data_IF_447581860425
#
_entry.id   IF_447581860425
#
_cell.length_a   1.000
_cell.length_b   1.000
_cell.length_c   1.000
_cell.angle_alpha   90.00
_cell.angle_beta   90.00
_cell.angle_gamma   90.00
#
_symmetry.space_group_name_H-M   'P 1'
#
loop_
_entity.id
_entity.type
_entity.pdbx_description
1 polymer ?
#
# COMPACT_ATOMS: atom_id res chain seq x y z
N UNK A 1 10.88 -4.68 22.05
CA UNK A 1 12.19 -5.02 20.71
C UNK A 1 12.15 -3.68 19.99
N UNK A 2 12.80 -2.99 19.71
CA UNK A 2 13.07 -1.95 18.86
C UNK A 2 12.92 -2.62 17.74
N UNK A 3 12.07 -1.99 16.57
CA UNK A 3 12.95 -1.92 15.07
C UNK A 3 14.28 -1.75 14.90
N UNK A 4 15.18 -2.63 14.67
CA UNK A 4 16.67 -2.10 14.59
C UNK A 4 16.32 -0.92 13.45
N UNK A 5 17.01 -0.16 13.94
CA UNK A 5 17.20 0.92 13.02
C UNK A 5 18.24 0.66 11.42
N UNK A 6 17.13 0.12 10.57
CA UNK A 6 18.08 -0.78 9.57
C UNK A 6 18.67 0.53 8.91
N UNK A 7 20.41 0.86 8.98
CA UNK A 7 21.10 1.92 8.19
C UNK A 7 20.40 2.15 6.77
N UNK A 8 19.66 1.15 6.18
CA UNK A 8 19.04 1.52 5.13
C UNK A 8 17.99 0.52 4.47
N UNK A 9 16.75 0.21 4.93
CA UNK A 9 15.85 0.97 3.73
C UNK A 9 14.93 1.37 4.36
N UNK A 10 14.40 2.58 3.84
CA UNK A 10 14.11 3.66 4.30
C UNK A 10 12.81 3.84 5.23
N UNK A 11 12.75 4.86 6.52
CA UNK A 11 11.76 4.85 6.91
C UNK A 11 10.44 5.88 6.64
N UNK A 12 9.58 5.13 6.49
CA UNK A 12 8.58 6.50 5.91
C UNK A 12 7.79 7.32 6.90
N UNK A 13 7.61 8.70 7.35
CA UNK A 13 6.88 9.18 8.33
C UNK A 13 5.46 8.95 7.90
N UNK A 14 4.83 9.11 8.65
CA UNK A 14 3.15 8.47 8.90
C UNK A 14 2.49 10.17 8.31
N UNK A 15 2.84 11.62 8.52
CA UNK A 15 2.87 12.26 7.67
C UNK A 15 2.93 12.50 6.24
N UNK A 16 4.43 12.18 5.86
CA UNK A 16 4.22 11.93 4.53
C UNK A 16 3.63 10.92 3.32
N UNK A 17 3.61 9.95 4.40
CA UNK A 17 2.69 8.48 3.22
C UNK A 17 1.20 9.71 3.55
N UNK A 18 0.53 9.82 4.34
CA UNK A 18 -0.53 10.50 4.21
C UNK A 18 -0.78 11.56 3.09
N UNK A 19 0.35 12.62 2.82
CA UNK A 19 0.40 13.88 2.56
C UNK A 19 0.71 12.96 0.99
N UNK A 20 1.53 12.20 0.52
CA UNK A 20 1.63 11.67 -1.15
C UNK A 20 0.49 11.04 -1.13
N UNK A 21 -0.64 10.74 -0.35
CA UNK A 21 -1.59 10.18 -0.91
C UNK A 21 -2.72 10.91 -0.96
N UNK A 22 -2.59 11.78 0.11
CA UNK A 22 -3.87 13.54 -0.70
C UNK A 22 -3.20 13.82 -1.54
N UNK A 23 -1.83 14.38 -2.07
CA UNK A 23 -1.60 14.37 -3.60
C UNK A 23 -2.05 13.67 -4.63
N UNK A 24 -1.85 12.87 -4.32
CA UNK A 24 -2.62 11.61 -5.23
C UNK A 24 -4.00 12.17 -5.24
N UNK A 25 -5.14 11.83 -4.61
CA UNK A 25 -6.41 12.10 -4.37
C UNK A 25 -7.04 13.34 -4.90
N UNK A 26 -6.25 14.51 -4.32
CA UNK A 26 -6.58 15.44 -4.97
C UNK A 26 -6.58 15.83 -6.46
N UNK A 27 -5.85 14.76 -7.40
CA UNK A 27 -5.29 15.56 -8.62
C UNK A 27 -6.61 14.38 -9.48
N UNK A 28 -6.92 12.77 -9.05
CA UNK A 28 -7.89 11.66 -9.52
C UNK A 28 -8.95 11.74 -8.53
N UNK A 29 -9.68 10.74 -9.39
CA UNK A 29 -11.13 10.60 -9.20
C UNK A 29 -11.04 9.17 -8.54
N UNK A 30 -11.07 9.35 -6.94
CA UNK A 30 -10.47 7.74 -5.99
C UNK A 30 -12.02 7.00 -6.18
N UNK A 31 -13.04 7.53 -6.44
CA UNK A 31 -13.89 7.00 -6.65
C UNK A 31 -14.02 5.93 -7.80
N UNK A 32 -13.42 6.14 -9.05
CA UNK A 32 -13.32 5.18 -10.07
C UNK A 32 -12.37 3.80 -9.77
N UNK A 33 -11.07 4.65 -8.88
CA UNK A 33 -10.42 3.37 -8.32
C UNK A 33 -10.56 2.33 -7.52
N UNK A 34 -11.99 2.46 -6.61
CA UNK A 34 -12.11 1.31 -5.90
C UNK A 34 -13.14 0.04 -6.89
N UNK A 35 -14.20 1.09 -7.89
CA UNK A 35 -14.99 0.19 -8.60
C UNK A 35 -14.50 -1.33 -9.06
N UNK A 36 -13.09 -1.10 -9.39
CA UNK A 36 -12.56 -2.78 -10.21
C UNK A 36 -11.88 -3.31 -8.34
N UNK A 37 -11.55 -2.35 -7.33
CA UNK A 37 -11.24 -3.28 -6.13
C UNK A 37 -12.61 -3.77 -5.31
N UNK A 38 -13.80 -3.52 -5.65
CA UNK A 38 -15.16 -3.58 -4.96
C UNK A 38 -14.79 -5.55 -4.93
N UNK A 39 -14.98 -6.58 -5.55
CA UNK A 39 -15.30 -7.78 -5.55
C UNK A 39 -13.23 -7.95 -4.66
N UNK A 40 -12.72 -7.86 -4.38
CA UNK A 40 -11.63 -7.81 -3.84
C UNK A 40 -11.44 -7.38 -2.25
N UNK A 41 -12.68 -6.11 -2.05
CA UNK A 41 -12.52 -5.62 -0.81
C UNK A 41 -13.46 -6.10 -0.07
N UNK A 42 -14.77 -6.52 -0.65
CA UNK A 42 -16.56 -6.63 -0.02
C UNK A 42 -16.73 -7.79 -0.12
N UNK A 43 -15.49 -8.57 -0.54
CA UNK A 43 -15.94 -10.69 0.35
C UNK A 43 -17.03 -10.58 1.15
N UNK A 44 -18.48 -10.93 0.92
CA UNK A 44 -19.51 -11.47 1.74
C UNK A 44 -19.54 -12.06 2.85
N UNK A 45 -18.10 -12.70 2.96
CA UNK A 45 -17.93 -13.31 4.61
C UNK A 45 -17.33 -12.16 5.65
N UNK A 46 -17.08 -11.08 5.30
CA UNK A 46 -16.23 -10.25 6.02
C UNK A 46 -16.84 -9.84 6.79
N UNK A 47 -17.85 -9.82 7.96
CA UNK A 47 -19.14 -8.93 8.83
C UNK A 47 -18.22 -9.23 9.99
N UNK A 48 -17.07 -9.94 10.56
CA UNK A 48 -16.19 -9.37 11.74
C UNK A 48 -14.53 -9.89 11.18
N UNK A 49 -14.24 -8.78 9.81
CA UNK A 49 -12.50 -8.96 10.11
C UNK A 49 -11.57 -8.78 11.03
N UNK A 50 -10.76 -9.26 11.47
CA UNK A 50 -9.44 -8.90 12.47
C UNK A 50 -8.64 -8.13 11.66
N UNK A 51 -8.08 -7.08 12.41
CA UNK A 51 -6.84 -6.42 11.73
C UNK A 51 -5.87 -6.62 10.96
N UNK A 52 -5.45 -8.03 11.03
CA UNK A 52 -4.61 -9.19 10.20
C UNK A 52 -5.46 -9.51 8.86
N UNK A 53 -6.95 -9.84 8.82
CA UNK A 53 -7.68 -9.93 7.98
C UNK A 53 -7.81 -8.81 7.00
N UNK A 54 -7.79 -7.53 7.52
CA UNK A 54 -8.05 -6.33 6.91
C UNK A 54 -6.43 -6.26 6.26
N UNK A 55 -5.32 -6.59 6.71
CA UNK A 55 -4.29 -6.44 6.15
C UNK A 55 -3.69 -7.21 5.17
N UNK A 56 -4.41 -8.24 5.30
CA UNK A 56 -4.07 -9.23 4.63
C UNK A 56 -4.90 -9.31 2.74
N UNK A 57 -6.32 -8.65 3.03
CA UNK A 57 -6.74 -8.37 1.63
C UNK A 57 -6.10 -7.10 1.39
N UNK A 58 -5.83 -6.01 1.87
CA UNK A 58 -5.22 -5.01 1.40
C UNK A 58 -4.04 -5.40 0.50
N UNK A 59 -3.07 -6.32 1.14
CA UNK A 59 -1.62 -6.58 0.60
C UNK A 59 -2.41 -7.47 -0.69
N UNK A 60 -2.91 -8.53 -0.70
CA UNK A 60 -3.43 -9.07 -1.71
C UNK A 60 -4.31 -8.18 -2.94
N UNK A 61 -4.73 -7.53 -2.71
CA UNK A 61 -5.50 -5.97 -3.95
C UNK A 61 -4.37 -5.25 -4.56
N UNK A 62 -3.64 -4.78 -2.98
CA UNK A 62 -2.10 -4.24 -3.76
C UNK A 62 -1.40 -5.15 -5.24
N UNK A 63 -0.65 -6.59 -4.62
CA UNK A 63 -0.77 -7.37 -5.23
C UNK A 63 -1.47 -7.09 -6.66
N UNK A 64 -2.59 -7.42 -6.82
CA UNK A 64 -3.16 -7.53 -8.09
C UNK A 64 -2.72 -6.25 -8.90
N UNK A 65 -2.81 -4.73 -8.48
CA UNK A 65 -2.56 -3.68 -8.76
C UNK A 65 -1.02 -3.92 -9.21
N UNK A 66 -0.30 -4.28 -8.35
CA UNK A 66 0.90 -4.10 -9.50
C UNK A 66 1.50 -5.50 -10.40
N UNK A 67 0.65 -6.34 -10.31
CA UNK A 67 0.46 -7.02 -11.42
C UNK A 67 -0.08 -6.50 -12.69
N UNK A 68 -1.36 -6.13 -12.33
CA UNK A 68 -1.64 -4.82 -13.64
C UNK A 68 -0.99 -3.94 -14.38
N UNK A 69 0.40 -3.83 -13.54
CA UNK A 69 1.21 -2.79 -13.92
C UNK A 69 1.88 -3.32 -14.80
N UNK A 70 1.70 -2.42 -16.48
CA UNK A 70 2.57 -2.30 -17.33
C UNK A 70 4.19 -2.10 -17.46
N UNK A 71 4.45 -1.23 -16.48
CA UNK A 71 5.79 -0.41 -16.18
C UNK A 71 6.69 -1.94 -15.39
N UNK A 72 6.11 -2.17 -14.87
CA UNK A 72 6.94 -3.26 -14.49
C UNK A 72 7.03 -4.47 -14.77
N UNK A 73 8.18 -4.81 -15.25
CA UNK A 73 8.85 -6.60 -15.52
C UNK A 73 8.35 -7.57 -14.68
N UNK A 74 8.57 -8.60 -14.91
CA UNK A 74 8.06 -9.93 -14.79
C UNK A 74 8.98 -10.15 -13.41
N UNK A 75 10.67 -10.05 -13.58
CA UNK A 75 11.23 -10.18 -12.27
C UNK A 75 10.56 -9.17 -11.07
N UNK A 76 10.19 -8.18 -11.07
CA UNK A 76 9.93 -6.93 -10.56
C UNK A 76 8.63 -7.40 -10.14
N UNK A 77 7.69 -8.13 -10.78
CA UNK A 77 6.25 -8.00 -10.05
C UNK A 77 6.51 -9.59 -9.05
N UNK A 78 7.46 -10.74 -9.49
CA UNK A 78 7.85 -11.68 -8.95
C UNK A 78 8.22 -11.27 -7.73
N UNK A 79 9.46 -10.59 -7.65
CA UNK A 79 10.00 -9.87 -6.04
C UNK A 79 8.84 -9.53 -5.10
N UNK A 80 7.76 -9.06 -5.54
CA UNK A 80 6.84 -8.51 -4.41
C UNK A 80 6.56 -9.30 -4.27
N UNK A 81 6.20 -10.15 -4.70
CA UNK A 81 5.46 -12.07 -4.13
C UNK A 81 6.40 -12.46 -2.88
N UNK A 82 7.84 -12.09 -2.80
CA UNK A 82 8.86 -12.96 -1.79
C UNK A 82 8.73 -11.98 -0.36
N UNK A 83 7.95 -10.82 -0.70
CA UNK A 83 7.86 -9.69 0.40
C UNK A 83 7.14 -10.32 1.52
N UNK A 84 7.37 -10.19 2.73
CA UNK A 84 6.41 -10.48 3.88
C UNK A 84 5.55 -9.06 4.62
N UNK A 85 4.60 -9.57 5.10
CA UNK A 85 3.99 -8.31 5.56
C UNK A 85 3.61 -8.35 7.22
N UNK A 86 3.49 -6.82 8.11
CA UNK A 86 2.68 -7.30 9.75
C UNK A 86 2.51 -5.84 9.93
N UNK A 87 1.76 -5.58 10.70
CA UNK A 87 1.38 -4.61 11.70
C UNK A 87 2.66 -5.07 12.82
N UNK A 88 2.81 -3.21 12.95
CA UNK A 88 4.42 -2.98 13.85
C UNK A 88 3.66 -1.62 15.03
N UNK A 89 4.05 -2.34 16.25
CA UNK A 89 3.61 -1.55 17.34
C UNK A 89 4.98 -1.18 18.02
N UNK A 90 5.89 -0.89 17.59
CA UNK A 90 6.91 -0.62 17.91
C UNK A 90 7.36 0.91 18.04
N UNK A 91 8.04 0.98 19.44
CA UNK A 91 8.17 2.64 19.35
C UNK A 91 8.49 3.94 18.47
N UNK A 92 9.21 3.47 17.22
CA UNK A 92 9.83 3.74 15.93
C UNK A 92 8.48 3.88 15.70
N UNK A 93 7.52 3.15 14.67
CA UNK A 93 6.16 2.75 14.51
C UNK A 93 5.34 3.67 14.69
N UNK A 94 4.90 4.10 16.07
CA UNK A 94 3.84 4.49 16.69
C UNK A 94 4.02 5.87 16.97
N UNK A 95 5.53 6.57 16.63
CA UNK A 95 5.75 7.57 16.75
C UNK A 95 6.17 8.36 16.01
N UNK A 96 7.63 7.76 14.80
CA UNK A 96 8.28 8.45 13.77
C UNK A 96 7.85 7.66 12.30
N UNK A 97 7.70 6.49 12.47
CA UNK A 97 7.59 5.73 10.89
C UNK A 97 5.70 5.39 10.79
N UNK A 98 5.49 5.68 9.19
CA UNK A 98 3.49 5.13 9.39
C UNK A 98 3.78 3.88 8.68
N UNK A 99 4.70 3.89 8.17
CA UNK A 99 5.12 2.47 7.11
C UNK A 99 7.05 2.31 7.10
N UNK A 100 7.31 1.36 6.68
CA UNK A 100 8.69 1.43 6.37
C UNK A 100 8.85 -0.57 5.72
N UNK A 101 10.07 -0.80 4.76
CA UNK A 101 10.33 -2.14 4.42
C UNK A 101 11.98 -2.05 5.32
N UNK A 102 12.34 -3.60 5.60
CA UNK A 102 13.36 -3.44 5.94
C UNK A 102 14.64 -4.50 5.20
N UNK A 103 15.56 -4.60 5.44
CA UNK A 103 16.64 -5.17 4.36
C UNK A 103 15.94 -6.70 4.01
N UNK A 104 15.57 -7.57 4.78
CA UNK A 104 14.70 -8.68 4.72
C UNK A 104 13.56 -8.68 3.92
N UNK A 105 13.34 -7.43 3.40
CA UNK A 105 11.73 -7.70 2.44
C UNK A 105 10.77 -7.41 3.84
N UNK A 106 10.96 -7.12 4.58
CA UNK A 106 9.52 -7.24 5.61
C UNK A 106 8.91 -6.11 5.58
N UNK A 107 7.94 -6.14 5.06
CA UNK A 107 6.70 -4.57 4.82
C UNK A 107 6.34 -4.13 6.60
N UNK A 108 6.19 -3.40 6.95
CA UNK A 108 6.28 -3.34 8.56
C UNK A 108 5.17 -1.85 8.40
N UNK A 109 3.91 -2.07 8.54
CA UNK A 109 3.04 -1.08 8.45
C UNK A 109 2.33 -0.37 10.13
N UNK A 110 2.34 0.87 10.54
CA UNK A 110 2.25 1.11 11.91
C UNK A 110 1.08 0.47 12.50
N UNK A 111 0.56 -0.24 13.31
CA UNK A 111 -0.84 -0.39 13.86
C UNK A 111 -1.50 0.83 14.20
N UNK A 112 -0.92 1.77 14.98
CA UNK A 112 -1.47 3.34 14.91
C UNK A 112 -2.14 3.95 13.55
N UNK A 113 -1.20 4.04 12.40
CA UNK A 113 -1.52 4.31 11.22
C UNK A 113 -2.48 3.93 10.58
N UNK A 114 -2.43 2.39 10.60
CA UNK A 114 -3.07 1.58 10.19
C UNK A 114 -4.81 1.86 10.86
N UNK A 115 -4.97 1.27 12.53
CA UNK A 115 -6.15 1.93 13.14
C UNK A 115 -6.85 3.55 12.84
N UNK A 116 -5.73 4.54 12.91
CA UNK A 116 -6.25 5.68 12.62
C UNK A 116 -6.84 5.80 11.12
N UNK A 117 -6.23 5.16 10.46
CA UNK A 117 -6.67 5.28 8.76
C UNK A 117 -8.03 4.67 8.58
N UNK A 118 -8.68 3.50 9.23
CA UNK A 118 -9.42 2.67 8.89
C UNK A 118 -10.59 3.79 10.05
N UNK A 119 -10.37 4.56 11.02
CA UNK A 119 -11.22 4.90 11.79
C UNK A 119 -11.54 6.50 11.01
N UNK A 120 -11.24 7.09 10.05
CA UNK A 120 -11.41 8.33 9.07
C UNK A 120 -13.13 8.60 9.14
N UNK A 121 -13.35 9.41 9.78
CA UNK A 121 -15.12 9.33 9.46
C UNK A 121 -14.99 10.27 8.40
N UNK A 122 -14.34 9.88 7.00
CA UNK A 122 -14.84 9.54 5.63
C UNK A 122 -16.13 8.86 4.98
N UNK A 123 -16.46 9.03 4.06
CA UNK A 123 -17.21 7.85 3.78
C UNK A 123 -16.64 6.80 3.06
N UNK A 124 -16.18 5.74 3.36
CA UNK A 124 -15.70 4.04 3.22
C UNK A 124 -15.91 4.29 1.41
N UNK A 125 -14.79 4.91 1.17
CA UNK A 125 -13.44 3.77 1.21
C UNK A 125 -12.11 4.39 1.25
N UNK A 126 -11.88 5.64 1.37
CA UNK A 126 -11.10 6.44 1.28
C UNK A 126 -9.60 5.77 1.97
N UNK A 127 -9.96 5.56 3.59
CA UNK A 127 -8.87 4.90 4.02
C UNK A 127 -8.44 3.41 3.49
N UNK A 128 -8.92 2.66 3.28
CA UNK A 128 -8.60 1.70 2.94
C UNK A 128 -7.61 1.81 1.46
N UNK A 129 -8.30 2.46 0.61
CA UNK A 129 -7.19 3.13 -0.93
C UNK A 129 -5.71 3.56 -0.34
N UNK A 130 -5.82 4.28 0.58
CA UNK A 130 -4.62 5.15 1.31
C UNK A 130 -4.05 3.95 1.97
N UNK A 131 -4.24 2.84 2.61
CA UNK A 131 -3.36 2.07 3.13
C UNK A 131 -2.78 1.07 1.88
N UNK A 132 -4.09 0.67 1.03
CA UNK A 132 -3.13 -0.07 -0.21
C UNK A 132 -1.92 0.98 -0.83
N UNK A 133 -2.10 2.39 -1.24
CA UNK A 133 -1.20 3.12 -1.49
C UNK A 133 -0.22 2.92 -1.04
N UNK A 134 -0.03 3.14 0.61
CA UNK A 134 1.09 2.85 1.70
C UNK A 134 1.50 1.67 1.22
N UNK A 135 1.06 0.27 0.90
CA UNK A 135 1.79 -0.59 0.90
C UNK A 135 2.18 -0.97 -0.10
N UNK A 136 1.66 -0.24 -1.40
CA UNK A 136 2.35 -0.07 -2.49
C UNK A 136 3.82 0.84 -2.56
N UNK A 137 3.50 1.97 -2.20
CA UNK A 137 4.71 2.39 -2.00
C UNK A 137 5.93 1.57 -1.51
N UNK A 138 5.63 0.51 -0.32
CA UNK A 138 6.54 0.20 0.58
C UNK A 138 7.40 -1.18 -0.64
N UNK A 139 6.14 -1.55 -1.25
CA UNK A 139 6.60 -2.87 -1.91
C UNK A 139 7.50 -2.27 -3.14
N UNK A 140 7.21 -1.20 -4.02
CA UNK A 140 7.93 -0.54 -4.72
C UNK A 140 9.20 0.11 -4.46
N UNK A 141 9.70 0.14 -3.23
CA UNK A 141 11.00 0.93 -2.89
C UNK A 141 11.93 -0.61 -2.22
N UNK A 142 10.79 -1.80 -1.92
CA UNK A 142 11.60 -3.05 -1.45
C UNK A 142 12.45 -3.29 -2.85
N UNK A 143 11.55 -3.22 -4.22
CA UNK A 143 11.56 -3.82 -5.74
C UNK A 143 12.87 -3.05 -6.27
N UNK A 144 13.09 -1.62 -5.88
CA UNK A 144 13.87 -0.54 -6.18
C UNK A 144 14.54 -0.10 -5.11
N UNK A 145 15.25 -0.94 -4.13
CA UNK A 145 15.81 -0.27 -3.07
C UNK A 145 17.31 0.63 -3.39
N UNK A 146 17.67 0.92 -4.72
CA UNK A 146 18.78 2.06 -4.42
C UNK A 146 18.14 3.26 -5.33
N UNK A 147 16.80 3.18 -5.53
CA UNK A 147 16.33 4.52 -6.04
C UNK A 147 15.80 5.14 -4.61
N UNK A 148 16.25 6.57 -4.94
CA UNK A 148 15.52 8.11 -4.04
C UNK A 148 14.03 7.69 -3.46
N UNK A 149 13.71 8.05 -2.35
CA UNK A 149 12.07 8.59 -1.81
C UNK A 149 11.10 8.76 -2.91
N UNK A 150 12.03 10.23 -3.78
CA UNK A 150 10.89 10.87 -4.62
C UNK A 150 10.66 10.00 -5.73
N UNK A 151 11.82 9.23 -6.44
CA UNK A 151 11.51 8.42 -7.52
C UNK A 151 10.62 6.89 -7.39
N UNK A 152 10.72 6.87 -6.17
CA UNK A 152 9.61 6.04 -5.54
C UNK A 152 8.36 6.24 -5.05
N UNK A 153 8.06 7.39 -5.20
CA UNK A 153 6.41 8.17 -4.96
C UNK A 153 6.28 8.28 -6.03
N UNK A 154 7.44 8.81 -7.01
CA UNK A 154 6.79 9.07 -8.18
C UNK A 154 6.16 7.74 -9.23
N UNK A 155 6.95 6.73 -8.93
CA UNK A 155 6.58 5.05 -9.29
C UNK A 155 5.58 4.75 -8.90
N UNK A 156 5.31 4.86 -7.92
CA UNK A 156 4.12 4.95 -6.85
C UNK A 156 2.85 5.08 -7.05
N UNK A 157 2.78 6.75 -7.91
CA UNK A 157 1.76 7.20 -8.43
C UNK A 157 1.64 6.53 -9.73
N UNK A 158 2.58 6.25 -10.52
CA UNK A 158 2.39 5.73 -11.94
C UNK A 158 1.55 4.47 -11.55
N UNK A 159 2.26 3.69 -10.78
CA UNK A 159 1.98 1.76 -10.85
C UNK A 159 0.45 1.98 -10.28
N UNK A 160 0.19 2.75 -9.62
CA UNK A 160 -1.45 2.45 -9.22
C UNK A 160 -2.25 3.53 -9.99
N UNK A 161 -2.09 4.59 -11.14
CA UNK A 161 -2.55 4.76 -11.67
C UNK A 161 -3.14 4.28 -12.88
N UNK A 162 -1.61 3.54 -13.31
CA UNK A 162 -1.75 2.03 -14.60
C UNK A 162 -2.56 0.97 -14.24
N UNK A 163 -2.00 0.69 -13.25
CA UNK A 163 -3.07 -0.38 -12.36
C UNK A 163 -3.96 -0.43 -12.86
N UNK A 164 -4.66 0.47 -11.71
CA UNK A 164 -6.17 0.34 -11.79
C UNK A 164 -6.65 0.65 -12.81
N UNK A 165 -6.06 1.78 -13.95
CA UNK A 165 -6.66 1.94 -15.12
C UNK A 165 -6.74 0.17 -16.02
N UNK A 166 -5.57 -0.28 -15.86
CA UNK A 166 -6.23 -2.20 -16.47
C UNK A 166 -7.39 -2.52 -15.68
N UNK A 167 -7.17 -2.98 -14.86
CA UNK A 167 -8.50 -3.54 -13.61
C UNK A 167 -9.67 -3.11 -14.10
N UNK A 168 -9.67 -1.75 -14.52
CA UNK A 168 -10.98 -1.12 -14.60
C UNK A 168 -11.29 -1.95 -16.63
N UNK A 169 -10.54 -1.58 -17.34
CA UNK A 169 -10.47 -2.43 -18.18
C UNK A 169 -11.40 -3.65 -18.42
N UNK A 170 -10.09 -4.43 -17.72
CA UNK A 170 -10.41 -5.87 -17.56
C UNK A 170 -12.03 -6.38 -17.14
N UNK A 171 -12.61 -5.35 -15.99
CA UNK A 171 -13.67 -5.43 -15.67
C UNK A 171 -14.74 -5.36 -16.74
N UNK A 172 -14.34 -4.35 -17.67
CA UNK A 172 -15.40 -3.75 -18.91
C UNK A 172 -15.48 -5.14 -19.90
N UNK A 173 -14.23 -6.02 -20.03
CA UNK A 173 -14.28 -6.65 -20.87
C UNK A 173 -14.58 -8.42 -20.38
N UNK A 174 -14.92 -8.44 -19.24
CA UNK A 174 -15.61 -10.00 -18.33
C UNK A 174 -17.52 -9.58 -18.37
#
# INVERSE_FOLDING_TARGET
MECERTKKIEFEPADSLHKQWLDYSSKHDINKDIEPLYPLLNDPLAITRTEAQILDALYNATLVVLESTPQLDSEQKTRALYFSYNLCSCDACQKECGAHINKKGQIRISQKLFQNTLNQKTSSPIGVLELMYTILHEVLHGIFPELDEQTITKKTEQAWKSGMARLAKEKLNS
#
